data_IF_186289917194
#
_entry.id   IF_186289917194
#
_cell.length_a   1.000
_cell.length_b   1.000
_cell.length_c   1.000
_cell.angle_alpha   90.00
_cell.angle_beta   90.00
_cell.angle_gamma   90.00
#
_symmetry.space_group_name_H-M   'P 1'
#
loop_
_entity.id
_entity.type
_entity.pdbx_description
1 polymer ?
#
# COMPACT_ATOMS: atom_id res chain seq x y z
N UNK A 1 18.31 -7.05 -20.34
CA UNK A 1 17.31 -7.45 -18.91
C UNK A 1 18.60 -7.47 -17.60
N UNK A 2 19.72 -8.61 -18.21
CA UNK A 2 20.63 -8.90 -16.50
C UNK A 2 20.80 -7.19 -15.97
N UNK A 3 21.19 -6.44 -16.42
CA UNK A 3 21.48 -5.16 -15.76
C UNK A 3 20.36 -4.60 -14.86
N UNK A 4 18.83 -4.77 -15.56
CA UNK A 4 18.19 -4.33 -14.93
C UNK A 4 17.85 -5.09 -13.42
N UNK A 5 17.98 -6.57 -13.74
CA UNK A 5 17.67 -7.44 -12.98
C UNK A 5 19.06 -7.37 -11.55
N UNK A 6 20.26 -6.95 -12.06
CA UNK A 6 21.27 -6.66 -10.94
C UNK A 6 20.93 -5.01 -10.60
N UNK A 7 20.67 -4.19 -10.84
CA UNK A 7 19.87 -2.82 -10.27
C UNK A 7 19.04 -3.13 -9.57
N UNK A 8 18.05 -4.02 -10.06
CA UNK A 8 16.72 -4.42 -8.70
C UNK A 8 16.97 -4.63 -7.67
N UNK A 9 18.31 -6.09 -7.71
CA UNK A 9 18.71 -6.78 -6.72
C UNK A 9 19.09 -6.19 -5.96
N UNK A 10 20.37 -5.49 -6.21
CA UNK A 10 21.24 -5.11 -5.67
C UNK A 10 20.99 -3.93 -5.01
N UNK A 11 19.48 -2.83 -5.68
CA UNK A 11 19.00 -1.63 -4.80
C UNK A 11 17.90 -1.97 -4.00
N UNK A 12 17.47 -3.12 -3.98
CA UNK A 12 16.88 -4.14 -2.99
C UNK A 12 17.37 -3.69 -1.70
N UNK A 13 18.79 -4.73 -1.62
CA UNK A 13 19.72 -5.57 -0.81
C UNK A 13 20.34 -3.80 -0.09
N UNK A 14 19.83 -2.73 -0.93
CA UNK A 14 20.66 -1.44 -0.05
C UNK A 14 20.04 -0.72 1.01
N UNK A 15 18.01 -1.27 0.01
CA UNK A 15 17.38 -0.44 0.45
C UNK A 15 16.89 0.99 0.03
N UNK A 16 15.67 1.68 0.84
CA UNK A 16 15.71 3.26 1.20
C UNK A 16 16.07 3.87 -0.43
N UNK A 17 16.22 4.77 -0.48
CA UNK A 17 16.69 5.65 -1.80
C UNK A 17 17.49 5.01 -2.67
N UNK A 18 18.30 3.97 -2.43
CA UNK A 18 19.59 3.19 -3.67
C UNK A 18 18.51 2.88 -4.81
N UNK A 19 17.89 1.85 -4.17
CA UNK A 19 16.49 1.47 -5.69
C UNK A 19 16.70 2.17 -6.59
N UNK A 20 16.24 3.48 -6.25
CA UNK A 20 15.69 4.28 -7.26
C UNK A 20 17.17 5.01 -8.00
N UNK A 21 18.28 5.14 -7.48
CA UNK A 21 19.63 5.64 -7.72
C UNK A 21 20.04 3.97 -8.53
N UNK A 22 19.99 3.71 -8.29
CA UNK A 22 20.78 2.62 -9.06
C UNK A 22 19.34 2.20 -10.28
N UNK A 23 18.52 2.50 -10.24
CA UNK A 23 17.59 2.40 -11.69
C UNK A 23 18.24 3.22 -13.05
N UNK A 24 18.52 4.56 -12.36
CA UNK A 24 19.60 5.96 -12.99
C UNK A 24 20.85 5.04 -13.78
N UNK A 25 21.28 4.57 -13.03
CA UNK A 25 23.03 3.48 -13.67
C UNK A 25 22.64 2.57 -14.66
N UNK A 26 21.50 2.18 -14.33
CA UNK A 26 20.43 1.19 -15.53
C UNK A 26 20.41 1.88 -16.57
N UNK A 27 19.89 2.96 -16.06
CA UNK A 27 19.43 3.71 -17.44
C UNK A 27 20.53 3.97 -18.53
N UNK A 28 21.47 4.79 -17.87
CA UNK A 28 22.43 4.76 -18.32
C UNK A 28 23.93 3.66 -19.04
N UNK A 29 23.95 2.43 -18.66
CA UNK A 29 23.91 1.67 -19.36
C UNK A 29 23.25 1.25 -20.58
N UNK A 30 21.87 1.10 -20.15
CA UNK A 30 20.83 0.86 -21.42
C UNK A 30 21.33 1.82 -22.53
N UNK A 31 20.67 3.20 -22.19
CA UNK A 31 21.28 4.68 -23.09
C UNK A 31 22.50 3.92 -23.68
N UNK A 32 23.91 4.81 -22.62
CA UNK A 32 25.17 4.64 -23.50
C UNK A 32 25.69 3.48 -24.16
N UNK A 33 25.83 2.61 -23.71
CA UNK A 33 26.42 1.25 -23.73
C UNK A 33 25.75 0.41 -24.88
N UNK A 34 24.34 0.35 -24.60
CA UNK A 34 23.52 -0.34 -25.32
C UNK A 34 22.55 0.65 -26.85
N UNK A 35 22.86 1.44 -26.75
CA UNK A 35 22.11 2.81 -27.58
C UNK A 35 20.89 2.49 -27.92
N UNK A 36 20.09 1.85 -26.24
CA UNK A 36 18.51 1.94 -26.24
C UNK A 36 18.40 3.23 -26.03
N UNK A 37 17.23 3.76 -27.05
CA UNK A 37 16.32 5.14 -26.52
C UNK A 37 15.77 4.89 -25.67
N UNK A 38 15.87 6.12 -24.66
CA UNK A 38 15.26 6.25 -23.31
C UNK A 38 13.55 6.34 -23.30
N UNK A 39 12.89 5.70 -22.31
CA UNK A 39 11.47 5.46 -22.18
C UNK A 39 10.95 7.03 -21.66
N UNK A 40 10.30 7.22 -21.31
CA UNK A 40 9.81 8.58 -20.36
C UNK A 40 9.05 7.95 -19.39
N UNK A 41 10.25 9.11 -18.04
CA UNK A 41 9.46 8.87 -16.62
C UNK A 41 8.19 8.89 -16.46
N UNK A 42 7.48 8.42 -15.15
CA UNK A 42 5.88 8.74 -14.95
C UNK A 42 5.82 9.57 -14.26
N UNK A 43 5.76 10.72 -15.35
CA UNK A 43 5.70 12.35 -13.95
C UNK A 43 4.67 12.39 -13.55
N UNK A 44 3.66 11.98 -13.88
CA UNK A 44 1.92 12.48 -13.88
C UNK A 44 2.49 11.36 -12.39
N UNK A 45 2.44 10.25 -12.20
CA UNK A 45 2.70 9.51 -11.22
C UNK A 45 3.18 9.91 -10.19
N UNK A 46 4.66 10.16 -10.43
CA UNK A 46 5.39 10.91 -9.60
C UNK A 46 5.06 12.78 -8.78
N UNK A 47 3.99 13.31 -9.74
CA UNK A 47 3.50 14.49 -9.32
C UNK A 47 2.15 14.07 -8.08
N UNK A 48 1.33 13.34 -8.18
CA UNK A 48 0.63 12.47 -7.49
C UNK A 48 0.96 12.04 -6.46
N UNK A 49 2.01 10.88 -6.20
CA UNK A 49 2.69 10.94 -5.01
C UNK A 49 3.20 11.71 -4.17
N UNK A 50 4.10 12.99 -4.79
CA UNK A 50 4.28 14.03 -4.16
C UNK A 50 3.15 14.65 -3.36
N UNK A 51 2.19 14.89 -4.26
CA UNK A 51 1.31 15.91 -3.90
C UNK A 51 0.04 14.78 -2.52
N UNK A 52 0.01 13.56 -2.44
CA UNK A 52 -0.46 12.77 -1.07
C UNK A 52 0.65 12.55 0.11
N UNK A 53 1.42 12.49 -0.69
CA UNK A 53 3.08 12.71 0.48
C UNK A 53 2.72 13.88 1.45
N UNK A 54 2.96 15.16 0.60
CA UNK A 54 2.73 16.12 1.28
C UNK A 54 1.36 16.25 2.25
N UNK A 55 0.22 15.89 1.50
CA UNK A 55 -0.99 16.10 2.65
C UNK A 55 -0.98 15.07 3.63
N UNK A 56 -0.48 14.16 3.61
CA UNK A 56 -0.53 12.94 4.76
C UNK A 56 0.64 13.04 5.96
N UNK A 57 1.50 13.67 5.10
CA UNK A 57 2.97 14.89 6.31
C UNK A 57 2.05 15.71 6.83
N UNK A 58 1.76 16.59 6.53
CA UNK A 58 0.55 17.35 6.99
C UNK A 58 -0.18 17.35 8.10
N UNK A 59 -1.11 16.10 7.67
CA UNK A 59 -1.67 15.36 9.06
C UNK A 59 -0.47 14.89 9.91
N UNK A 60 -0.58 14.26 9.03
CA UNK A 60 1.05 13.81 10.68
C UNK A 60 1.64 15.16 11.52
N UNK A 61 2.21 16.03 10.85
CA UNK A 61 2.52 17.15 11.23
C UNK A 61 1.77 17.95 12.09
N UNK A 62 0.32 17.55 12.10
CA UNK A 62 -0.29 18.81 12.99
C UNK A 62 -1.12 17.76 14.26
N UNK A 63 -0.45 16.52 14.12
CA UNK A 63 -1.28 16.00 14.91
C UNK A 63 -2.84 15.17 14.96
N UNK A 64 -3.34 15.51 13.49
CA UNK A 64 -4.45 14.93 13.31
C UNK A 64 -4.59 13.59 12.90
N UNK A 65 -2.98 13.14 12.78
CA UNK A 65 -3.49 11.25 12.99
C UNK A 65 -3.41 10.74 14.07
N UNK A 66 -2.65 11.46 15.02
CA UNK A 66 -3.28 10.95 16.52
C UNK A 66 -4.67 11.54 16.96
N UNK A 67 -5.77 11.70 16.48
CA UNK A 67 -6.98 11.74 16.90
C UNK A 67 -7.24 10.93 15.88
N UNK A 68 -6.90 9.95 14.76
CA UNK A 68 -7.28 8.84 14.58
C UNK A 68 -7.09 7.97 15.12
N UNK A 69 -5.93 7.56 15.73
CA UNK A 69 -5.27 6.85 16.74
C UNK A 69 -5.79 6.44 17.97
N UNK A 70 -6.19 7.66 18.60
CA UNK A 70 -6.91 7.93 19.49
C UNK A 70 -8.04 6.85 19.81
N UNK A 71 -9.04 7.32 18.52
CA UNK A 71 -10.30 6.36 18.03
C UNK A 71 -10.25 5.09 18.10
N UNK A 72 -8.83 4.99 17.27
CA UNK A 72 -8.73 3.06 17.25
C UNK A 72 -8.50 2.54 18.71
N UNK A 73 -7.41 3.58 19.13
CA UNK A 73 -7.67 2.54 20.77
C UNK A 73 -9.17 3.06 21.59
N UNK A 74 -9.99 3.38 20.80
CA UNK A 74 -11.07 3.48 21.62
C UNK A 74 -12.18 2.34 21.34
N UNK A 75 -12.21 2.19 20.62
CA UNK A 75 -12.45 0.70 19.49
C UNK A 75 -11.72 -0.52 20.05
N UNK A 76 -10.39 -0.47 19.88
CA UNK A 76 -10.26 -1.90 20.41
C UNK A 76 -9.94 -1.91 22.08
N UNK A 77 -9.88 -0.72 23.06
CA UNK A 77 -10.36 -1.19 24.12
C UNK A 77 -11.70 -1.69 24.91
N UNK A 78 -12.23 -0.81 24.02
CA UNK A 78 -14.20 -1.27 24.21
C UNK A 78 -14.19 -2.35 23.91
N UNK A 79 -13.77 -3.54 22.98
CA UNK A 79 -13.91 -4.52 22.77
C UNK A 79 -12.91 -5.68 22.84
N UNK A 80 -12.03 -5.50 23.89
CA UNK A 80 -11.26 -6.47 23.89
C UNK A 80 -11.21 -8.08 23.57
N UNK A 81 -12.03 -8.69 24.18
CA UNK A 81 -12.36 -9.96 23.63
C UNK A 81 -12.28 -10.68 22.08
N UNK A 82 -12.33 -9.30 21.32
CA UNK A 82 -12.34 -9.22 19.94
C UNK A 82 -11.53 -8.76 19.32
N UNK A 83 -10.49 -8.65 20.17
CA UNK A 83 -8.86 -7.75 19.77
C UNK A 83 -8.30 -8.30 18.50
N UNK A 84 -8.48 -10.01 18.13
CA UNK A 84 -7.62 -10.52 17.39
C UNK A 84 -8.18 -10.40 15.80
N UNK A 85 -9.71 -10.09 15.95
CA UNK A 85 -10.29 -9.75 14.75
C UNK A 85 -10.47 -8.21 14.34
N UNK A 86 -10.70 -7.64 15.40
CA UNK A 86 -10.49 -5.83 15.27
C UNK A 86 -9.47 -5.31 14.88
N UNK A 87 -8.27 -5.53 15.46
CA UNK A 87 -6.55 -4.99 15.15
C UNK A 87 -6.48 -5.16 14.02
N UNK A 88 -6.53 -6.33 13.06
CA UNK A 88 -6.50 -6.24 11.69
C UNK A 88 -6.97 -5.47 10.69
N UNK A 89 -8.43 -5.11 10.98
CA UNK A 89 -9.82 -4.14 10.74
C UNK A 89 -8.98 -2.86 11.00
N UNK A 90 -8.93 -2.30 11.99
CA UNK A 90 -8.64 -1.38 12.60
C UNK A 90 -7.18 -1.11 11.71
N UNK A 91 -6.09 -1.75 11.98
CA UNK A 91 -4.65 -0.93 11.49
C UNK A 91 -4.60 -1.03 9.74
N UNK A 92 -5.61 -1.94 9.09
CA UNK A 92 -5.89 -2.18 7.86
C UNK A 92 -7.06 -0.12 7.00
N UNK A 93 -7.63 0.05 8.27
CA UNK A 93 -8.66 1.24 7.82
C UNK A 93 -7.83 2.11 8.18
N UNK A 94 -6.56 2.28 9.27
CA UNK A 94 -5.86 3.43 9.18
C UNK A 94 -5.03 3.41 8.08
N UNK A 95 -4.57 2.33 7.54
CA UNK A 95 -3.46 2.64 6.50
C UNK A 95 -4.54 3.09 4.98
N UNK A 96 -5.39 2.50 4.97
CA UNK A 96 -6.35 2.95 3.83
C UNK A 96 -6.88 4.15 3.81
N UNK A 97 -7.24 5.17 5.40
CA UNK A 97 -7.09 6.57 5.05
C UNK A 97 -5.87 7.17 5.40
N UNK A 98 -4.84 6.87 5.82
CA UNK A 98 -3.59 7.40 5.56
C UNK A 98 -2.77 7.33 4.79
N UNK A 99 -3.01 6.44 3.51
CA UNK A 99 -2.49 6.10 2.28
C UNK A 99 -0.69 5.15 2.84
N UNK A 100 -0.66 4.92 3.88
CA UNK A 100 0.90 4.52 4.55
C UNK A 100 0.74 2.96 5.55
N UNK A 101 1.24 1.97 5.40
CA UNK A 101 1.31 1.32 6.62
C UNK A 101 1.74 1.36 7.88
N UNK A 102 2.84 2.72 7.45
CA UNK A 102 3.80 2.78 8.67
C UNK A 102 2.80 3.63 9.85
N UNK A 103 1.35 3.62 10.21
CA UNK A 103 0.70 4.14 10.92
C UNK A 103 0.49 2.88 12.21
N UNK A 104 1.10 1.43 12.00
CA UNK A 104 0.89 0.19 12.34
C UNK A 104 2.05 0.61 13.70
N UNK A 105 3.57 1.48 13.57
CA UNK A 105 3.98 1.52 15.04
C UNK A 105 3.48 2.45 16.07
N UNK A 106 2.76 2.99 15.74
CA UNK A 106 1.92 3.84 16.62
C UNK A 106 1.06 3.11 17.26
N UNK A 107 0.26 1.70 16.84
CA UNK A 107 -1.05 1.90 17.81
C UNK A 107 -0.62 -0.24 17.88
N UNK A 108 0.83 -0.22 17.83
CA UNK A 108 1.85 -1.45 18.02
C UNK A 108 1.44 -1.55 19.83
N UNK A 109 2.05 -1.21 19.81
CA UNK A 109 1.60 -1.12 21.61
C UNK A 109 0.76 -0.69 22.33
N UNK A 110 -0.66 -0.38 21.78
CA UNK A 110 -1.77 -0.39 22.33
C UNK A 110 -2.30 -1.54 22.19
N UNK A 111 -2.15 -2.27 20.87
CA UNK A 111 -2.90 -3.70 20.47
C UNK A 111 -2.27 -4.73 21.34
N UNK A 112 -0.90 -4.59 22.05
CA UNK A 112 -0.11 -5.05 22.63
C UNK A 112 -0.62 -5.45 24.42
N UNK A 113 -0.77 -4.05 24.86
CA UNK A 113 -1.31 -4.13 25.83
C UNK A 113 -2.86 -4.44 26.38
N UNK A 114 -3.24 -4.45 25.09
CA UNK A 114 -4.45 -4.60 25.79
C UNK A 114 -4.50 -6.14 25.23
N UNK A 115 -4.06 -7.23 24.45
CA UNK A 115 -3.69 -8.51 24.81
C UNK A 115 -3.49 -9.02 25.67
N UNK A 116 -2.15 -8.64 26.03
CA UNK A 116 -1.86 -9.01 27.30
C UNK A 116 -2.43 -9.13 28.85
N UNK A 117 -2.98 -7.42 28.65
CA UNK A 117 -4.12 -7.60 30.09
C UNK A 117 -5.37 -8.48 29.95
N UNK A 118 -5.53 -9.00 28.73
CA UNK A 118 -6.99 -9.77 27.92
C UNK A 118 -6.49 -11.19 28.72
N UNK A 119 -5.33 -11.87 28.66
CA UNK A 119 -4.70 -13.08 28.47
C UNK A 119 -4.78 -13.36 27.23
N UNK A 120 -4.60 -12.62 26.39
CA UNK A 120 -4.64 -12.88 24.75
C UNK A 120 -3.44 -13.24 24.37
N UNK A 121 -3.26 -14.50 23.93
CA UNK A 121 -1.51 -14.42 22.96
C UNK A 121 -1.43 -13.31 22.20
N UNK A 122 -0.54 -12.46 22.43
CA UNK A 122 -0.17 -11.09 21.42
C UNK A 122 0.04 -11.38 20.08
N UNK A 123 1.23 -12.67 19.48
CA UNK A 123 1.41 -12.96 18.15
C UNK A 123 -0.72 -12.80 17.29
N UNK A 124 -1.16 -13.69 18.32
CA UNK A 124 -2.29 -13.10 17.47
C UNK A 124 -2.93 -12.16 16.70
N UNK A 125 -3.43 -10.90 17.61
CA UNK A 125 -3.33 -9.44 16.71
C UNK A 125 -2.36 -9.29 16.55
N UNK A 126 -1.03 -9.22 16.91
CA UNK A 126 -0.30 -8.43 16.30
C UNK A 126 0.21 -8.39 15.25
N UNK A 127 0.59 -9.90 14.67
CA UNK A 127 1.06 -10.46 13.19
C UNK A 127 -0.20 -10.45 12.89
N UNK A 128 -1.41 -10.03 13.16
CA UNK A 128 -2.49 -10.19 11.65
C UNK A 128 -2.76 -8.69 11.91
N UNK A 129 -2.48 -7.39 12.36
CA UNK A 129 -2.24 -6.15 12.26
C UNK A 129 -1.08 -5.96 11.22
N UNK A 130 0.04 -6.45 11.94
CA UNK A 130 1.23 -5.90 10.70
C UNK A 130 0.87 -6.58 9.46
N UNK A 131 0.56 -7.31 9.01
CA UNK A 131 -0.31 -7.75 7.62
C UNK A 131 -1.18 -6.92 7.09
N UNK A 132 -2.20 -6.21 8.12
CA UNK A 132 -3.33 -6.18 7.30
C UNK A 132 -3.03 -4.88 7.30
N UNK A 133 -2.22 -4.22 7.84
CA UNK A 133 -1.81 -2.48 7.97
C UNK A 133 -1.03 -2.55 6.38
N UNK A 134 0.22 -3.12 6.36
CA UNK A 134 0.50 -3.06 4.62
C UNK A 134 -0.60 -3.96 3.71
N UNK A 135 -1.30 -4.25 3.75
CA UNK A 135 -2.47 -5.30 3.11
C UNK A 135 -3.43 -3.86 2.36
N UNK A 136 -3.79 -3.32 3.82
CA UNK A 136 -4.54 -2.01 3.03
C UNK A 136 -4.03 -0.51 2.39
N UNK A 137 -2.82 -0.99 1.72
CA UNK A 137 -1.61 0.13 1.19
C UNK A 137 -2.55 0.33 -0.31
N UNK A 138 -2.72 -1.14 -1.12
CA UNK A 138 -3.72 -1.10 -2.52
C UNK A 138 -5.32 -1.33 -2.31
N UNK A 139 -5.40 -0.87 -1.05
CA UNK A 139 -6.70 -0.37 -0.71
C UNK A 139 -6.95 1.02 -0.71
N UNK A 140 -6.06 1.89 -0.31
CA UNK A 140 -6.27 2.85 -0.05
C UNK A 140 -6.47 4.29 -1.37
N UNK A 141 -7.06 5.11 -0.99
CA UNK A 141 -7.13 5.82 -2.22
C UNK A 141 -5.81 7.45 -2.14
N UNK A 142 -5.29 7.42 -1.60
CA UNK A 142 -4.26 8.06 -0.76
C UNK A 142 -2.73 7.25 -0.72
N UNK A 143 -3.03 6.22 -1.39
CA UNK A 143 -1.48 5.44 -1.37
C UNK A 143 -0.77 5.73 -3.14
N UNK A 144 0.44 5.82 -3.06
CA UNK A 144 1.05 5.50 -3.47
C UNK A 144 0.80 4.47 -4.79
N UNK A 145 1.10 3.15 -4.38
CA UNK A 145 0.99 2.17 -5.02
C UNK A 145 -0.70 1.90 -6.08
N UNK A 146 -1.89 2.77 -4.91
CA UNK A 146 -2.92 2.55 -5.99
C UNK A 146 -3.39 3.57 -7.31
N UNK A 147 -2.45 4.78 -6.96
CA UNK A 147 -1.84 5.70 -7.33
C UNK A 147 -1.20 5.28 -8.71
N UNK A 148 -0.28 4.48 -8.83
CA UNK A 148 0.63 4.15 -10.04
C UNK A 148 0.28 2.83 -10.76
N UNK A 149 -0.54 2.08 -10.35
CA UNK A 149 -1.55 1.16 -10.72
C UNK A 149 -2.49 1.70 -11.92
N UNK A 150 -3.56 2.76 -11.05
CA UNK A 150 -4.59 3.49 -11.92
C UNK A 150 -3.81 4.24 -12.95
N UNK A 151 -2.68 4.98 -12.95
CA UNK A 151 -2.46 5.54 -14.23
C UNK A 151 -1.22 4.57 -14.66
N UNK A 152 -1.14 3.28 -14.83
CA UNK A 152 -0.22 2.43 -15.39
C UNK A 152 -1.43 1.97 -16.17
N UNK A 153 -2.64 1.78 -16.04
CA UNK A 153 -3.58 0.85 -16.29
C UNK A 153 -4.36 1.71 -17.43
N UNK A 154 -4.61 3.29 -17.41
CA UNK A 154 -4.73 4.50 -18.02
C UNK A 154 -4.32 4.28 -19.04
N UNK A 155 -2.95 4.40 -18.89
CA UNK A 155 -1.85 4.70 -20.05
C UNK A 155 -1.67 3.93 -20.72
N UNK A 156 -2.00 2.08 -20.75
CA UNK A 156 -1.58 1.02 -21.38
C UNK A 156 -2.46 0.40 -22.73
N UNK A 157 -2.00 0.26 -23.78
CA UNK A 157 -2.23 0.07 -25.03
C UNK A 157 -3.35 -0.43 -24.98
N UNK A 158 -3.94 -1.32 -24.66
CA UNK A 158 -5.26 -2.16 -24.73
C UNK A 158 -5.97 -1.53 -23.15
N UNK A 159 -6.90 -0.49 -23.17
CA UNK A 159 -8.16 -0.30 -22.25
C UNK A 159 -9.01 -1.13 -21.61
N UNK A 160 -8.58 -1.35 -20.61
CA UNK A 160 -9.68 -2.22 -19.51
C UNK A 160 -10.97 -1.36 -20.06
N UNK A 161 -12.13 -2.01 -20.44
CA UNK A 161 -13.53 -1.81 -20.92
C UNK A 161 -14.46 -0.84 -19.49
N UNK A 162 -14.92 -0.11 -19.34
CA UNK A 162 -15.65 -0.02 -18.11
C UNK A 162 -14.72 0.93 -17.14
N UNK A 163 -13.20 0.83 -17.02
CA UNK A 163 -12.39 1.31 -16.19
C UNK A 163 -11.62 2.40 -16.69
N UNK A 164 -12.17 3.50 -15.85
CA UNK A 164 -11.94 5.04 -16.37
C UNK A 164 -11.23 5.74 -14.99
N UNK A 165 -10.81 4.84 -14.32
CA UNK A 165 -9.90 5.47 -13.01
C UNK A 165 -9.67 4.72 -11.67
N UNK A 166 -9.23 5.19 -10.55
CA UNK A 166 -9.08 4.93 -9.68
C UNK A 166 -10.13 4.25 -8.79
N UNK A 167 -11.17 4.69 -9.09
CA UNK A 167 -12.40 4.34 -8.36
C UNK A 167 -13.15 2.78 -9.02
N UNK A 168 -12.58 2.73 -9.99
CA UNK A 168 -13.40 1.07 -10.37
C UNK A 168 -11.70 0.53 -10.02
N UNK A 169 -11.27 0.66 -10.03
CA UNK A 169 -9.98 -0.05 -9.04
C UNK A 169 -10.18 -0.33 -7.36
N UNK A 170 -10.44 0.45 -6.85
CA UNK A 170 -10.94 0.55 -5.54
C UNK A 170 -11.78 -0.24 -4.98
N UNK A 171 -12.97 0.28 -6.30
CA UNK A 171 -14.62 -1.23 -5.78
C UNK A 171 -14.06 -2.14 -5.93
N UNK A 172 -12.58 -2.91 -6.63
CA UNK A 172 -12.08 -4.21 -6.46
C UNK A 172 -10.92 -4.21 -5.18
N UNK A 173 -10.21 -3.43 -5.10
CA UNK A 173 -9.37 -3.69 -4.27
C UNK A 173 -9.83 -3.30 -2.71
N UNK A 174 -10.36 -2.60 -2.52
CA UNK A 174 -11.10 -2.51 -0.79
C UNK A 174 -12.07 -3.73 -0.29
N UNK A 175 -12.92 -3.98 -1.29
CA UNK A 175 -13.45 -5.54 -0.82
C UNK A 175 -12.88 -6.89 -0.91
N UNK A 176 -11.93 -6.51 -1.60
CA UNK A 176 -11.03 -8.12 -1.53
C UNK A 176 -10.14 -7.84 -0.26
N UNK A 177 -9.47 -6.77 -0.15
CA UNK A 177 -8.14 -6.43 0.70
C UNK A 177 -8.95 -7.13 2.04
N UNK A 178 -10.60 -6.34 2.27
CA UNK A 178 -11.16 -6.40 3.50
C UNK A 178 -11.74 -8.39 3.85
N UNK A 179 -11.94 -8.46 2.70
CA UNK A 179 -12.08 -9.93 2.73
C UNK A 179 -11.07 -10.59 3.39
N UNK A 180 -9.55 -9.92 2.43
CA UNK A 180 -8.26 -10.94 3.22
C UNK A 180 -8.10 -10.88 4.50
N UNK A 181 -8.23 -9.71 5.17
CA UNK A 181 -8.10 -9.50 6.77
C UNK A 181 -9.05 -10.12 7.53
N UNK A 182 -10.34 -10.04 6.95
CA UNK A 182 -11.18 -11.27 7.68
C UNK A 182 -10.54 -12.57 7.64
N UNK A 183 -10.42 -13.36 6.77
CA UNK A 183 -9.42 -14.33 6.55
C UNK A 183 -8.35 -14.25 8.07
N UNK A 184 -7.38 -13.82 7.52
CA UNK A 184 -6.40 -13.50 8.50
C UNK A 184 -6.93 -13.45 10.08
N UNK A 185 -7.66 -12.90 10.36
CA UNK A 185 -8.83 -12.18 12.06
C UNK A 185 -8.94 -13.87 11.83
N UNK A 186 -9.80 -14.60 11.50
CA UNK A 186 -10.68 -15.58 11.52
C UNK A 186 -9.49 -16.78 12.12
N UNK A 187 -8.09 -16.61 11.23
CA UNK A 187 -7.29 -17.69 11.24
C UNK A 187 -6.42 -17.25 12.66
N UNK A 188 -6.08 -16.26 12.46
CA UNK A 188 -5.21 -15.72 13.79
C UNK A 188 -6.04 -16.00 15.38
N UNK A 189 -7.36 -16.55 15.14
CA UNK A 189 -8.06 -16.23 16.10
C UNK A 189 -7.81 -17.84 16.95
N UNK A 190 -7.77 -18.73 16.05
CA UNK A 190 -7.17 -19.85 16.78
C UNK A 190 -5.95 -20.74 16.42
N UNK A 191 -4.77 -19.80 16.12
CA UNK A 191 -3.33 -19.87 16.11
C UNK A 191 -2.94 -19.91 17.54
N UNK A 192 -1.96 -20.91 17.88
CA UNK A 192 -1.00 -21.10 19.26
C UNK A 192 -2.18 -21.50 20.52
N UNK A 193 -1.27 -21.47 21.25
CA UNK A 193 -2.08 -21.84 22.93
C UNK A 193 -2.73 -20.35 23.42
N UNK A 194 -3.60 -20.69 24.17
CA UNK A 194 -3.83 -19.32 24.91
C UNK A 194 -2.59 -19.06 26.13
N UNK A 195 -2.75 -18.01 26.99
CA UNK A 195 -0.75 -17.50 27.59
C UNK A 195 -1.33 -18.34 28.59
N UNK A 196 -2.18 -18.58 29.01
CA UNK A 196 -2.69 -19.67 30.77
C UNK A 196 -2.38 -21.17 30.14
N UNK A 197 -2.28 -21.06 28.86
CA UNK A 197 -1.59 -22.65 28.70
C UNK A 197 -0.23 -22.86 28.00
N UNK A 198 0.21 -21.71 27.89
CA UNK A 198 1.76 -21.48 27.50
C UNK A 198 2.98 -22.24 28.47
N UNK A 199 3.29 -23.28 28.49
CA UNK A 199 3.99 -23.86 29.67
C UNK A 199 5.41 -22.76 29.32
N UNK A 200 5.87 -22.60 28.17
CA UNK A 200 6.73 -21.74 28.18
C UNK A 200 6.82 -20.79 28.94
N UNK A 201 5.84 -19.70 28.20
CA UNK A 201 5.46 -18.56 28.71
C UNK A 201 5.41 -18.57 30.28
N UNK A 202 4.14 -19.55 31.11
CA UNK A 202 4.10 -19.99 32.01
C UNK A 202 5.63 -19.66 32.92
N UNK A 203 6.11 -20.46 32.77
CA UNK A 203 7.35 -20.92 33.16
C UNK A 203 8.13 -19.69 33.23
N UNK A 204 8.29 -18.91 32.21
CA UNK A 204 9.22 -17.02 31.97
C UNK A 204 8.44 -16.26 33.47
N UNK A 205 7.18 -16.60 33.02
CA UNK A 205 6.48 -15.68 33.96
C UNK A 205 6.61 -15.85 35.79
N UNK A 206 7.08 -17.08 36.02
CA UNK A 206 7.67 -16.89 37.41
C UNK A 206 9.04 -16.21 37.85
N UNK A 207 10.16 -15.05 36.61
CA UNK A 207 10.99 -14.32 37.15
C UNK A 207 10.18 -13.51 37.39
N UNK A 208 9.83 -13.09 38.74
CA UNK A 208 9.23 -11.28 38.84
C UNK A 208 9.98 -10.36 38.18
N UNK A 209 10.78 -9.96 37.11
CA UNK A 209 11.75 -9.49 36.60
C UNK A 209 10.94 -9.66 34.89
N UNK A 210 10.96 -10.46 34.36
CA UNK A 210 10.14 -11.20 33.78
C UNK A 210 8.42 -10.57 33.78
N UNK A 211 8.25 -11.05 34.31
CA UNK A 211 6.57 -10.25 34.75
C UNK A 211 6.77 -8.98 34.77
N UNK A 212 7.50 -8.01 35.62
CA UNK A 212 6.82 -6.31 35.78
C UNK A 212 7.95 -6.19 34.22
N UNK A 213 8.21 -6.87 33.50
CA UNK A 213 8.72 -6.43 32.21
C UNK A 213 7.48 -6.40 31.11
N UNK A 214 6.70 -7.51 31.00
CA UNK A 214 5.94 -7.89 30.22
C UNK A 214 4.53 -7.33 30.72
N UNK A 215 4.01 -6.93 31.76
CA UNK A 215 2.81 -6.21 32.59
C UNK A 215 3.32 -4.75 32.73
N UNK A 216 4.27 -4.19 32.49
CA UNK A 216 4.41 -2.72 32.41
C UNK A 216 3.85 -2.05 31.19
N UNK A 217 3.79 -0.79 31.59
CA UNK A 217 2.76 0.05 31.47
C UNK A 217 3.49 0.72 29.93
N UNK A 218 2.38 0.73 29.24
CA UNK A 218 2.28 1.02 27.75
C UNK A 218 1.38 2.43 27.60
N UNK A 219 2.44 3.01 26.44
CA UNK A 219 1.19 4.41 26.30
C UNK A 219 0.45 4.28 25.78
N UNK A 220 -0.42 5.26 26.21
CA UNK A 220 -2.03 5.02 26.18
C UNK A 220 -2.30 7.01 25.43
N UNK A 221 -3.18 6.82 24.08
CA UNK A 221 -3.68 8.15 23.67
C UNK A 221 -5.47 8.51 24.66
N UNK A 222 -5.56 7.63 25.18
CA UNK A 222 -7.06 7.30 26.02
C UNK A 222 -6.33 8.25 27.22
N UNK A 223 -7.61 9.35 27.73
CA UNK A 223 -7.41 10.52 28.20
C UNK A 223 -6.09 11.48 28.14
N UNK A 224 -5.78 11.48 26.96
CA UNK A 224 -4.80 13.12 26.57
C UNK A 224 -6.00 13.74 25.99
N UNK A 225 -6.14 14.97 26.57
CA UNK A 225 -7.10 15.77 25.58
C UNK A 225 -6.26 16.27 24.50
N UNK A 226 -6.20 16.25 23.48
CA UNK A 226 -5.99 16.65 22.13
C UNK A 226 -6.64 17.79 21.82
N UNK A 227 -5.80 18.65 21.07
CA UNK A 227 -6.26 19.94 21.03
C UNK A 227 -7.14 19.75 19.71
N UNK A 228 -8.33 21.24 19.39
CA UNK A 228 -9.28 20.71 18.84
C UNK A 228 -8.12 20.96 17.07
N UNK A 229 -7.35 22.33 17.42
CA UNK A 229 -6.45 21.99 15.89
C UNK A 229 -6.76 20.25 15.64
N UNK A 230 -5.84 19.39 16.26
CA UNK A 230 -5.77 18.18 15.28
C UNK A 230 -7.11 17.52 15.08
N UNK A 231 -8.36 17.57 15.73
CA UNK A 231 -9.60 17.65 15.24
C UNK A 231 -9.78 18.15 13.69
N UNK A 232 -9.69 19.27 13.58
CA UNK A 232 -9.51 20.10 12.57
C UNK A 232 -8.97 19.72 11.28
N UNK A 233 -7.54 18.86 11.80
CA UNK A 233 -7.20 18.34 10.69
C UNK A 233 -7.62 17.30 9.53
N UNK A 234 -7.58 16.79 11.00
CA UNK A 234 -8.26 15.02 10.69
C UNK A 234 -9.45 15.25 9.93
N UNK A 235 -10.65 16.33 10.20
CA UNK A 235 -11.43 16.40 9.31
C UNK A 235 -11.49 17.08 7.34
N UNK A 236 -10.34 18.07 7.62
CA UNK A 236 -9.96 18.91 6.29
C UNK A 236 -9.68 17.66 5.31
N UNK A 237 -8.83 16.42 6.30
CA UNK A 237 -7.92 15.35 5.61
C UNK A 237 -8.81 14.65 4.76
N UNK A 238 -10.37 13.89 6.25
CA UNK A 238 -11.03 13.09 5.48
C UNK A 238 -11.78 13.81 4.64
N UNK A 239 -12.61 15.34 4.91
CA UNK A 239 -13.24 15.77 3.49
C UNK A 239 -12.54 15.54 2.40
N UNK A 240 -11.42 15.95 2.31
CA UNK A 240 -10.67 16.35 1.18
C UNK A 240 -10.60 14.52 0.06
N UNK A 241 -10.69 14.02 1.19
CA UNK A 241 -10.78 12.58 0.37
C UNK A 241 -12.15 11.81 -0.24
N UNK A 242 -13.12 12.05 0.42
CA UNK A 242 -14.67 12.06 0.54
C UNK A 242 -14.46 12.82 -0.81
N UNK A 243 -14.34 14.08 -1.03
CA UNK A 243 -14.62 14.92 -2.10
C UNK A 243 -13.94 14.25 -3.06
N UNK A 244 -12.58 13.94 -3.09
CA UNK A 244 -11.98 13.10 -4.33
C UNK A 244 -12.79 11.79 -5.15
N UNK A 245 -13.15 11.14 -3.96
CA UNK A 245 -14.52 9.83 -4.04
C UNK A 245 -15.37 10.16 -4.72
N UNK A 246 -15.73 11.25 -3.99
CA UNK A 246 -17.47 11.73 -5.05
C UNK A 246 -16.89 12.09 -6.59
N UNK A 247 -16.39 13.08 -6.86
CA UNK A 247 -15.83 13.14 -8.14
C UNK A 247 -15.25 11.85 -9.10
N UNK A 248 -14.94 10.94 -8.62
CA UNK A 248 -14.42 9.89 -8.89
C UNK A 248 -15.99 9.05 -9.36
N UNK A 249 -16.92 9.25 -8.09
CA UNK A 249 -18.04 8.29 -8.58
C UNK A 249 -18.77 9.08 -9.32
N UNK A 250 -19.08 10.73 -9.50
CA UNK A 250 -19.68 11.71 -9.67
C UNK A 250 -18.93 12.29 -11.11
N UNK A 251 -18.66 12.02 -12.03
CA UNK A 251 -18.04 12.23 -13.65
C UNK A 251 -18.37 13.59 -13.52
N UNK A 252 -19.73 13.78 -14.25
CA UNK A 252 -20.21 15.03 -14.22
C UNK A 252 -20.51 16.08 -13.71
N UNK A 253 -19.51 16.18 -11.96
CA UNK A 253 -19.40 16.74 -11.35
C UNK A 253 -17.86 18.07 -11.59
N UNK A 254 -17.46 16.71 -12.32
CA UNK A 254 -15.98 17.25 -12.60
C UNK A 254 -15.86 18.44 -13.89
N UNK A 255 -15.10 19.62 -13.61
CA UNK A 255 -15.09 20.47 -14.75
C UNK A 255 -14.87 20.10 -15.91
N UNK A 256 -15.97 20.56 -17.49
CA UNK A 256 -15.86 19.97 -18.42
C UNK A 256 -15.54 21.15 -19.61
N UNK A 257 -14.40 20.69 -20.13
CA UNK A 257 -14.05 22.19 -21.52
C UNK A 257 -14.34 21.69 -22.79
N UNK A 258 -15.31 21.31 -22.89
CA UNK A 258 -16.41 20.58 -24.26
C UNK A 258 -15.22 19.61 -24.82
N UNK A 259 -15.07 19.56 -26.31
CA UNK A 259 -15.07 18.60 -27.06
C UNK A 259 -13.31 18.41 -27.29
N UNK A 260 -12.70 17.82 -27.43
CA UNK A 260 -11.24 18.04 -27.51
C UNK A 260 -10.88 18.09 -29.19
N UNK A 261 -10.70 19.01 -29.24
CA UNK A 261 -9.44 19.26 -30.79
C UNK A 261 -8.68 18.91 -30.95
N UNK A 262 -8.40 18.65 -31.86
CA UNK A 262 -6.86 18.25 -32.38
C UNK A 262 -6.45 18.38 -34.23
N UNK A 263 -5.71 19.63 -33.84
CA UNK A 263 -5.59 20.04 -35.25
C UNK A 263 -6.50 21.31 -36.26
N UNK A 264 -7.39 21.11 -35.28
CA UNK A 264 -9.06 21.67 -35.83
C UNK A 264 -9.84 20.60 -36.18
N UNK A 265 -9.39 19.35 -35.56
CA UNK A 265 -10.68 18.22 -35.70
C UNK A 265 -10.84 17.61 -34.45
N UNK A 266 -12.31 17.61 -34.06
CA UNK A 266 -12.64 17.27 -33.17
C UNK A 266 -12.48 15.61 -32.81
N UNK A 267 -12.19 15.13 -32.02
CA UNK A 267 -11.60 13.93 -31.43
C UNK A 267 -12.98 13.26 -31.15
N UNK A 268 -12.67 11.50 -30.94
CA UNK A 268 -13.82 10.85 -30.59
C UNK A 268 -13.31 9.99 -29.93
N UNK A 269 -13.95 9.05 -29.40
CA UNK A 269 -13.54 8.06 -28.16
C UNK A 269 -13.90 6.91 -29.72
N UNK A 270 -12.81 5.12 -28.89
CA UNK A 270 -13.34 4.14 -29.87
C UNK A 270 -14.69 3.75 -30.11
N UNK A 271 -16.01 4.64 -29.67
CA UNK A 271 -17.24 4.17 -29.98
C UNK A 271 -18.07 5.02 -31.04
N UNK A 272 -16.52 6.23 -31.33
CA UNK A 272 -17.34 7.32 -32.45
C UNK A 272 -18.09 7.96 -31.35
N UNK A 273 -18.44 8.15 -30.00
CA UNK A 273 -18.78 9.48 -29.50
C UNK A 273 -17.84 10.34 -29.31
N UNK A 274 -18.22 11.72 -28.89
CA UNK A 274 -17.53 13.04 -29.03
C UNK A 274 -16.83 12.88 -27.87
N UNK A 275 -15.04 13.16 -27.47
CA UNK A 275 -14.36 12.62 -26.89
C UNK A 275 -14.08 14.26 -26.28
N UNK A 276 -15.06 14.06 -24.92
CA UNK A 276 -14.85 15.27 -23.84
C UNK A 276 -13.57 15.78 -23.10
N UNK A 277 -12.94 17.02 -22.61
CA UNK A 277 -11.83 17.19 -22.12
C UNK A 277 -12.78 17.37 -20.91
N UNK A 278 -12.89 16.41 -19.65
CA UNK A 278 -12.99 16.58 -18.57
C UNK A 278 -12.05 16.23 -17.75
N UNK A 279 -11.59 16.83 -16.30
CA UNK A 279 -10.95 17.54 -15.67
C UNK A 279 -10.60 15.27 -15.10
N UNK A 280 -9.17 14.95 -15.41
CA UNK A 280 -8.59 14.02 -15.00
C UNK A 280 -8.30 14.04 -13.66
N UNK A 281 -9.06 12.43 -12.98
CA UNK A 281 -8.60 12.35 -11.95
C UNK A 281 -7.37 12.06 -11.59
N UNK A 282 -6.54 12.25 -11.97
CA UNK A 282 -4.74 12.31 -11.58
C UNK A 282 -5.05 13.43 -10.95
N UNK A 283 -5.38 14.60 -11.81
CA UNK A 283 -5.46 16.04 -11.53
C UNK A 283 -6.53 16.38 -10.19
N UNK A 284 -7.65 15.51 -10.20
CA UNK A 284 -8.08 15.94 -9.32
C UNK A 284 -7.75 15.46 -7.99
N UNK A 285 -6.52 14.47 -7.87
CA UNK A 285 -6.08 13.98 -7.16
C UNK A 285 -5.05 14.80 -6.58
N UNK A 286 -4.33 14.97 -6.86
CA UNK A 286 -3.47 16.37 -6.83
C UNK A 286 -3.46 17.43 -6.49
N UNK A 287 -4.29 18.34 -7.12
CA UNK A 287 -4.96 19.53 -6.23
C UNK A 287 -6.27 19.16 -4.96
N UNK A 288 -6.98 18.12 -4.89
CA UNK A 288 -7.58 18.10 -3.43
C UNK A 288 -6.38 18.08 -2.43
N UNK A 289 -5.21 17.21 -2.61
CA UNK A 289 -4.05 16.74 -1.40
C UNK A 289 -3.50 18.09 -1.60
N UNK A 290 -3.21 18.77 -2.02
CA UNK A 290 -2.84 20.26 -1.94
C UNK A 290 -3.45 20.75 -1.20
N UNK A 291 -4.63 21.10 -1.63
CA UNK A 291 -5.84 22.05 -0.96
C UNK A 291 -5.79 21.24 0.58
N UNK A 292 -5.84 20.11 0.62
CA UNK A 292 -5.54 19.80 1.97
C UNK A 292 -4.66 20.04 3.13
N UNK A 293 -3.68 19.45 2.62
CA UNK A 293 -2.28 20.73 2.93
C UNK A 293 -2.15 21.76 3.65
N UNK A 294 -2.82 22.55 2.37
CA UNK A 294 -2.60 24.35 2.43
C UNK A 294 -4.37 24.50 3.69
N UNK A 295 -5.37 23.91 3.81
CA UNK A 295 -6.10 24.29 4.83
C UNK A 295 -5.63 23.99 5.41
N UNK A 296 -5.20 22.18 6.26
CA UNK A 296 -4.27 22.05 7.41
C UNK A 296 -3.19 23.16 8.09
N UNK A 297 -2.53 23.57 7.27
CA UNK A 297 -1.36 24.50 7.16
C UNK A 297 -2.35 25.36 8.13
N UNK A 298 -3.17 26.13 7.45
CA UNK A 298 -4.21 28.10 7.52
C UNK A 298 -4.66 27.38 8.79
N UNK A 299 -5.40 26.49 9.13
CA UNK A 299 -5.87 26.27 9.99
C UNK A 299 -5.71 25.96 11.32
N UNK A 300 -4.53 24.78 10.83
CA UNK A 300 -4.13 24.31 12.31
C UNK A 300 -2.73 25.20 12.67
N UNK A 301 -2.14 25.88 12.27
CA UNK A 301 -0.76 26.82 12.12
C UNK A 301 0.42 25.86 12.44
N UNK A 302 0.05 25.18 11.65
CA UNK A 302 0.83 23.61 11.65
C UNK A 302 2.03 24.61 11.26
N UNK A 303 3.64 24.34 11.61
CA UNK A 303 4.54 24.76 11.34
C UNK A 303 5.86 23.97 9.92
N UNK A 304 5.05 24.62 9.11
CA UNK A 304 5.87 23.75 7.67
C UNK A 304 7.16 22.92 7.90
N UNK A 305 8.00 23.15 8.30
CA UNK A 305 9.32 22.70 8.82
C UNK A 305 8.99 21.40 9.15
N UNK A 306 8.54 20.96 10.04
CA UNK A 306 8.02 19.94 10.78
C UNK A 306 7.63 18.99 9.11
N UNK A 307 6.90 19.22 8.77
CA UNK A 307 6.78 18.30 7.29
C UNK A 307 7.13 17.57 6.85
N UNK A 308 8.14 18.10 6.93
CA UNK A 308 9.69 17.47 5.74
C UNK A 308 10.27 16.57 6.65
N UNK A 309 10.19 16.92 8.24
CA UNK A 309 11.21 15.62 8.47
C UNK A 309 10.53 14.94 9.22
N UNK A 310 9.29 14.71 8.53
CA UNK A 310 8.42 13.58 9.34
C UNK A 310 8.85 12.36 8.76
N UNK A 311 7.86 10.89 9.65
CA UNK A 311 8.54 9.70 8.85
C UNK A 311 7.45 9.01 7.33
N UNK A 312 6.59 10.17 7.58
CA UNK A 312 5.55 9.49 6.07
C UNK A 312 6.54 10.73 5.07
N UNK A 313 6.87 11.57 5.25
CA UNK A 313 7.56 12.39 4.05
C UNK A 313 8.78 11.53 3.40
N UNK A 314 9.55 10.97 4.62
CA UNK A 314 10.62 10.48 4.35
C UNK A 314 10.21 9.28 3.69
N UNK A 315 9.29 8.44 4.04
CA UNK A 315 9.58 7.30 3.15
C UNK A 315 8.46 7.36 2.06
N UNK A 316 7.82 8.59 2.15
CA UNK A 316 6.95 8.99 0.67
C UNK A 316 8.43 9.45 -0.67
N UNK A 317 8.95 10.01 -0.13
CA UNK A 317 10.24 10.24 -0.60
C UNK A 317 11.08 9.47 -1.40
N UNK A 318 11.71 8.37 -0.26
CA UNK A 318 12.10 7.09 -0.95
C UNK A 318 11.31 6.66 -2.18
N UNK A 319 9.76 6.16 -1.93
CA UNK A 319 8.78 6.08 -2.76
C UNK A 319 8.74 6.45 -4.16
N UNK A 320 8.88 7.40 -4.00
CA UNK A 320 9.41 8.70 -5.21
C UNK A 320 10.24 8.88 -5.96
N UNK A 321 11.48 8.19 -5.37
CA UNK A 321 13.06 8.04 -6.02
C UNK A 321 12.87 7.00 -6.68
N UNK A 322 12.36 5.53 -5.85
CA UNK A 322 12.45 4.57 -6.27
C UNK A 322 11.66 4.24 -7.50
N UNK A 323 10.26 4.61 -7.37
CA UNK A 323 9.42 4.86 -8.36
C UNK A 323 10.02 5.54 -9.49
N UNK A 324 11.13 6.96 -10.01
CA UNK A 324 11.42 7.41 -10.70
C UNK A 324 12.40 6.42 -11.69
N UNK A 325 13.72 5.97 -10.96
CA UNK A 325 14.50 5.40 -11.29
C UNK A 325 14.39 4.26 -11.63
N UNK A 326 13.11 3.02 -11.03
CA UNK A 326 12.95 1.45 -11.44
C UNK A 326 11.92 2.32 -12.57
N UNK A 327 11.02 2.64 -13.04
CA UNK A 327 9.93 2.77 -13.84
C UNK A 327 10.57 3.36 -15.13
N UNK A 328 11.82 4.32 -15.13
CA UNK A 328 12.60 4.83 -16.05
C UNK A 328 13.05 3.38 -16.87
N UNK A 329 13.91 3.07 -15.98
CA UNK A 329 15.15 2.21 -16.52
C UNK A 329 13.90 0.76 -16.99
N UNK A 330 12.68 0.70 -16.15
CA UNK A 330 11.63 -1.05 -16.71
C UNK A 330 11.30 -0.47 -18.59
N UNK A 331 10.62 1.02 -18.20
CA UNK A 331 10.18 1.33 -19.59
C UNK A 331 11.10 1.26 -20.39
N UNK A 332 12.40 1.84 -20.04
CA UNK A 332 13.64 1.82 -21.80
C UNK A 332 13.66 0.51 -22.28
N UNK A 333 13.85 -0.38 -21.06
CA UNK A 333 14.05 -2.28 -21.50
C UNK A 333 13.21 -2.66 -22.19
N UNK A 334 11.81 -2.11 -21.56
CA UNK A 334 10.48 -2.62 -22.54
C UNK A 334 10.49 -2.64 -23.91
N UNK A 335 10.72 -1.27 -23.95
CA UNK A 335 10.70 -1.23 -24.94
C UNK A 335 11.34 -1.69 -26.65
N UNK A 336 12.40 -2.15 -26.07
CA UNK A 336 12.88 -2.86 -26.92
C UNK A 336 12.42 -4.50 -26.93
N UNK A 337 12.44 -4.81 -25.64
CA UNK A 337 12.30 -6.53 -24.88
C UNK A 337 11.05 -6.99 -25.09
N UNK A 338 10.28 -6.12 -25.36
CA UNK A 338 8.15 -6.84 -25.03
C UNK A 338 8.22 -7.71 -26.30
N UNK A 339 8.67 -7.24 -27.95
CA UNK A 339 8.05 -8.73 -28.66
C UNK A 339 8.76 -9.99 -28.54
N UNK A 340 9.91 -10.05 -28.01
CA UNK A 340 10.76 -11.61 -27.38
C UNK A 340 10.18 -11.90 -26.11
N UNK A 341 9.90 -11.33 -24.97
CA UNK A 341 9.28 -11.72 -23.95
C UNK A 341 7.65 -11.80 -23.66
N UNK A 342 6.89 -11.41 -24.96
CA UNK A 342 5.51 -12.13 -25.29
C UNK A 342 5.81 -13.07 -26.18
N UNK A 343 6.75 -13.05 -26.84
CA UNK A 343 6.96 -14.88 -27.33
C UNK A 343 6.82 -15.49 -26.52
N UNK A 344 7.74 -15.25 -25.76
CA UNK A 344 8.46 -16.46 -24.76
C UNK A 344 6.98 -16.99 -23.39
N UNK A 345 6.34 -15.70 -23.23
CA UNK A 345 5.53 -15.94 -21.92
C UNK A 345 4.43 -15.44 -21.81
N UNK A 346 3.85 -14.78 -23.23
CA UNK A 346 2.56 -14.63 -23.43
C UNK A 346 1.81 -15.62 -23.30
N UNK A 347 1.72 -16.83 -23.87
CA UNK A 347 0.93 -17.98 -24.11
C UNK A 347 0.81 -18.76 -22.25
N UNK A 348 1.84 -18.51 -21.65
CA UNK A 348 1.28 -19.54 -20.10
C UNK A 348 0.75 -18.23 -19.39
N UNK A 349 0.77 -16.70 -19.30
CA UNK A 349 -0.13 -15.68 -18.91
C UNK A 349 -1.14 -16.11 -19.32
N UNK A 350 -1.71 -15.99 -20.42
CA UNK A 350 -2.83 -16.26 -20.96
C UNK A 350 -3.64 -17.83 -20.89
N UNK A 351 -2.76 -18.71 -20.59
CA UNK A 351 -3.42 -19.88 -20.12
C UNK A 351 -3.75 -20.18 -18.42
N UNK A 352 -2.47 -19.56 -17.83
CA UNK A 352 -2.63 -19.13 -16.45
C UNK A 352 -2.78 -17.99 -15.64
N UNK A 353 -3.47 -17.30 -16.50
CA UNK A 353 -3.78 -15.89 -15.47
C UNK A 353 -2.90 -15.51 -14.50
N UNK A 354 -3.22 -17.03 -13.36
CA UNK A 354 -2.86 -16.55 -11.84
C UNK A 354 -1.24 -16.60 -11.65
N UNK A 355 -0.40 -17.03 -12.62
CA UNK A 355 0.70 -16.79 -12.40
C UNK A 355 0.98 -15.26 -12.38
N UNK A 356 0.58 -14.60 -13.23
CA UNK A 356 0.78 -13.20 -12.70
C UNK A 356 0.83 -12.56 -11.37
N UNK A 357 0.25 -13.01 -10.35
CA UNK A 357 -0.23 -13.06 -9.30
C UNK A 357 1.25 -13.12 -8.35
N UNK A 358 1.42 -14.54 -9.12
CA UNK A 358 3.01 -15.50 -8.32
C UNK A 358 4.03 -14.53 -8.26
N UNK A 359 4.15 -13.92 -10.18
CA UNK A 359 5.50 -13.32 -10.04
C UNK A 359 5.70 -12.13 -9.52
N UNK A 360 4.53 -10.85 -9.57
CA UNK A 360 3.97 -9.88 -8.78
C UNK A 360 4.45 -10.10 -7.10
N UNK A 361 3.83 -11.11 -6.27
CA UNK A 361 4.27 -12.00 -5.09
C UNK A 361 5.62 -11.67 -5.07
N UNK A 362 6.26 -12.44 -5.57
CA UNK A 362 7.93 -12.81 -5.49
C UNK A 362 8.47 -11.53 -5.73
N UNK A 363 8.40 -10.41 -7.20
CA UNK A 363 8.76 -9.24 -6.96
C UNK A 363 8.77 -8.51 -5.79
N UNK A 364 7.32 -8.90 -5.37
CA UNK A 364 7.41 -7.18 -4.73
C UNK A 364 7.95 -7.94 -3.20
N UNK A 365 8.40 -9.46 -2.84
CA UNK A 365 9.39 -9.38 -1.64
C UNK A 365 10.40 -8.89 -2.03
N UNK A 366 11.49 -8.96 -3.26
CA UNK A 366 12.56 -8.17 -3.72
C UNK A 366 12.88 -6.88 -3.02
N UNK A 367 11.70 -6.36 -3.89
CA UNK A 367 11.74 -4.72 -3.88
C UNK A 367 11.47 -4.39 -2.55
N UNK A 368 10.10 -4.64 -1.57
CA UNK A 368 9.93 -4.12 -0.16
C UNK A 368 9.32 -3.41 -0.64
N UNK A 369 8.58 -2.91 -1.17
CA UNK A 369 7.51 -1.69 -1.81
C UNK A 369 6.95 -2.30 -2.59
N UNK A 370 5.60 -2.12 -2.22
CA UNK A 370 4.39 -2.22 -3.09
C UNK A 370 3.87 -1.61 -4.62
N UNK A 371 4.19 0.39 -4.23
CA UNK A 371 4.41 0.82 -5.45
C UNK A 371 5.37 0.80 -6.49
N UNK A 372 6.90 0.21 -6.06
CA UNK A 372 8.15 0.47 -6.84
C UNK A 372 7.79 -1.10 -6.81
N UNK A 373 7.48 -2.62 -7.24
CA UNK A 373 7.08 -3.11 -7.16
C UNK A 373 6.06 -3.30 -8.48
N UNK A 374 4.29 -2.67 -8.22
CA UNK A 374 3.49 -2.23 -9.31
C UNK A 374 4.48 -1.57 -11.19
N UNK A 375 5.19 -0.47 -10.29
CA UNK A 375 5.91 0.25 -11.57
C UNK A 375 7.13 -0.46 -11.42
N UNK A 376 7.53 -1.64 -11.49
CA UNK A 376 8.58 -2.23 -12.68
C UNK A 376 7.72 -3.21 -12.76
N UNK A 377 6.64 -3.96 -12.84
CA UNK A 377 6.20 -5.10 -13.46
C UNK A 377 5.06 -5.36 -13.99
N UNK A 378 3.93 -3.95 -13.37
CA UNK A 378 3.18 -4.19 -14.51
C UNK A 378 3.44 -3.86 -15.93
N UNK A 379 4.33 -2.47 -16.13
CA UNK A 379 4.39 -2.15 -17.40
C UNK A 379 5.14 -3.53 -18.56
N UNK A 380 5.86 -4.67 -17.71
CA UNK A 380 5.99 -5.71 -18.22
C UNK A 380 5.35 -6.58 -18.45
N UNK A 381 4.08 -6.64 -17.15
CA UNK A 381 2.98 -7.72 -17.55
C UNK A 381 2.15 -7.21 -18.91
N UNK A 382 2.14 -5.80 -18.71
CA UNK A 382 0.95 -5.26 -20.29
C UNK A 382 1.93 -5.81 -21.19
N UNK A 383 2.98 -5.69 -20.82
CA UNK A 383 3.51 -5.92 -22.32
C UNK A 383 3.69 -7.05 -22.99
N UNK A 384 4.33 -8.13 -21.95
CA UNK A 384 4.19 -9.88 -22.44
C UNK A 384 2.48 -10.52 -22.81
N UNK A 385 1.08 -9.21 -22.40
CA UNK A 385 0.18 -9.32 -22.83
C UNK A 385 -0.84 -9.83 -21.60
N UNK A 386 -0.39 -9.67 -20.51
CA UNK A 386 -1.33 -10.09 -19.05
C UNK A 386 -2.75 -9.07 -19.79
N UNK A 387 -3.77 -9.09 -19.60
CA UNK A 387 -4.96 -8.37 -19.77
C UNK A 387 -5.36 -7.36 -18.08
N UNK A 388 -5.19 -5.88 -18.67
CA UNK A 388 -5.66 -5.07 -17.63
C UNK A 388 -6.46 -5.82 -16.39
N UNK A 389 -7.78 -6.47 -16.77
CA UNK A 389 -8.63 -7.34 -15.73
C UNK A 389 -7.72 -7.98 -14.99
N UNK A 390 -7.10 -8.86 -15.31
CA UNK A 390 -6.28 -9.58 -14.17
C UNK A 390 -5.39 -9.12 -13.48
N UNK A 391 -4.57 -7.67 -13.82
CA UNK A 391 -3.96 -7.37 -13.30
C UNK A 391 -4.68 -5.82 -11.75
N UNK A 392 -5.50 -5.96 -12.18
CA UNK A 392 -6.94 -5.52 -11.64
C UNK A 392 -7.08 -6.77 -10.51
N UNK A 393 -7.79 -7.50 -10.96
CA UNK A 393 -8.36 -8.36 -10.22
C UNK A 393 -7.26 -9.77 -8.56
N UNK A 394 -5.85 -9.35 -9.50
CA UNK A 394 -5.25 -9.79 -8.50
C UNK A 394 -3.86 -8.63 -7.83
N UNK A 395 -4.35 -7.60 -7.92
CA UNK A 395 -3.96 -6.25 -7.53
C UNK A 395 -2.83 -6.61 -5.90
N UNK A 396 -3.68 -7.40 -5.36
CA UNK A 396 -2.94 -7.42 -3.98
C UNK A 396 -2.13 -8.81 -3.93
N UNK A 397 -1.46 -9.26 -4.92
CA UNK A 397 0.10 -9.61 -5.17
C UNK A 397 1.06 -8.92 -4.82
N UNK A 398 1.11 -7.47 -5.30
CA UNK A 398 1.99 -6.59 -4.93
C UNK A 398 2.41 -6.54 -3.71
N UNK A 399 1.96 -7.14 -2.33
CA UNK A 399 2.16 -7.34 -0.98
C UNK A 399 3.03 -8.70 -1.04
N UNK A 400 4.52 -8.81 -1.19
CA UNK A 400 4.97 -10.36 -0.90
C UNK A 400 6.04 -10.03 0.15
N UNK A 401 6.50 -8.92 0.53
CA UNK A 401 7.69 -8.52 1.43
C UNK A 401 7.81 -9.23 2.64
N UNK A 402 6.35 -9.54 3.35
CA UNK A 402 6.07 -10.41 4.64
C UNK A 402 6.88 -11.87 4.24
N UNK A 403 7.07 -12.33 3.15
CA UNK A 403 7.88 -13.56 3.26
C UNK A 403 8.55 -14.10 3.53
N UNK A 404 9.88 -13.37 3.62
CA UNK A 404 10.48 -13.09 4.61
C UNK A 404 10.71 -12.11 6.03
N UNK A 405 10.55 -11.89 7.17
CA UNK A 405 10.61 -11.08 8.17
C UNK A 405 11.66 -10.13 8.46
N UNK A 406 11.48 -8.80 7.31
CA UNK A 406 12.83 -7.89 6.94
C UNK A 406 12.22 -6.75 7.04
N UNK A 407 10.92 -6.51 6.91
CA UNK A 407 10.62 -5.72 6.76
C UNK A 407 10.14 -4.91 8.01
N UNK A 408 10.58 -3.22 7.84
CA UNK A 408 10.40 -3.00 9.24
C UNK A 408 9.38 -2.86 10.46
N UNK A 409 8.20 -3.31 9.48
CA UNK A 409 6.87 -3.34 10.85
C UNK A 409 6.39 -4.83 11.43
N UNK A 410 7.39 -5.59 10.40
CA UNK A 410 7.10 -6.28 10.92
C UNK A 410 8.31 -6.88 12.39
N UNK A 411 9.38 -6.32 12.19
CA UNK A 411 10.61 -6.31 13.21
C UNK A 411 9.97 -5.74 14.64
N UNK A 412 9.12 -4.08 13.90
CA UNK A 412 8.88 -3.54 15.11
C UNK A 412 7.56 -4.14 15.91
N UNK A 413 6.92 -4.92 15.21
CA UNK A 413 6.03 -5.77 15.90
C UNK A 413 6.88 -6.88 17.04
N UNK A 414 7.56 -7.68 16.16
CA UNK A 414 8.63 -8.40 16.86
C UNK A 414 9.26 -7.65 18.55
N UNK A 415 9.39 -6.40 18.25
CA UNK A 415 10.34 -5.75 19.37
C UNK A 415 8.71 -5.20 20.67
N UNK A 416 7.87 -4.94 19.89
CA UNK A 416 6.88 -4.75 20.72
C UNK A 416 6.12 -5.43 21.84
N UNK A 417 5.86 -6.93 21.07
CA UNK A 417 5.68 -8.10 21.68
C UNK A 417 6.98 -8.56 22.83
N UNK A 418 6.89 -7.79 23.93
CA UNK A 418 7.53 -8.56 25.14
C UNK A 418 7.51 -9.64 25.81
N UNK A 419 6.20 -10.31 25.37
CA UNK A 419 5.71 -11.48 25.90
C UNK A 419 6.84 -12.61 25.30
N UNK A 420 7.12 -12.24 23.98
CA UNK A 420 7.92 -12.61 23.28
C UNK A 420 7.44 -14.16 22.21
N UNK A 421 5.71 -13.69 21.78
CA UNK A 421 4.86 -15.00 21.37
C UNK A 421 5.22 -14.64 19.65
N UNK A 422 5.45 -13.31 19.31
CA UNK A 422 5.56 -13.28 18.34
C UNK A 422 7.21 -12.96 17.50
N UNK A 423 7.39 -13.90 16.56
CA UNK A 423 9.06 -14.09 16.70
C UNK A 423 9.36 -14.93 15.64
N UNK A 424 10.92 -14.65 15.47
CA UNK A 424 11.46 -15.40 14.14
C UNK A 424 11.44 -16.54 14.56
N UNK A 425 11.46 -17.95 14.47
CA UNK A 425 11.59 -19.40 14.61
C UNK A 425 13.38 -19.69 13.77
N UNK A 426 13.70 -20.77 14.68
CA UNK A 426 14.92 -21.24 14.15
C UNK A 426 15.67 -21.11 12.30
N UNK A 427 14.24 -21.02 11.37
CA UNK A 427 14.07 -20.93 9.87
C UNK A 427 13.35 -19.77 9.85
N UNK A 428 14.29 -18.75 8.70
CA UNK A 428 13.85 -17.70 8.52
C UNK A 428 12.71 -17.71 8.13
N UNK A 429 11.97 -18.73 7.20
CA UNK A 429 10.86 -18.51 6.78
C UNK A 429 9.41 -19.46 7.87
N UNK A 430 9.96 -19.57 8.92
CA UNK A 430 9.12 -19.82 10.42
C UNK A 430 8.98 -18.54 11.14
N UNK A 431 8.11 -17.76 10.89
CA UNK A 431 7.77 -16.59 11.71
C UNK A 431 6.47 -16.06 11.54
N UNK A 432 6.16 -15.40 12.68
CA UNK A 432 4.95 -15.71 12.96
C UNK A 432 4.13 -14.51 11.79
N UNK A 433 4.64 -13.94 10.75
CA UNK A 433 4.03 -13.05 10.08
C UNK A 433 4.10 -14.36 8.40
N UNK A 434 4.04 -15.26 8.31
CA UNK A 434 4.25 -16.32 7.35
C UNK A 434 2.77 -16.68 6.39
N UNK A 435 2.17 -17.77 7.68
CA UNK A 435 1.06 -17.59 7.56
C UNK A 435 -0.24 -16.74 7.08
N UNK A 436 -0.45 -15.54 8.49
CA UNK A 436 -1.27 -14.38 8.44
C UNK A 436 -1.01 -13.96 6.45
N UNK A 437 0.26 -13.56 6.21
CA UNK A 437 0.87 -12.99 4.91
C UNK A 437 -0.11 -13.86 3.21
N UNK A 438 0.57 -15.17 3.74
CA UNK A 438 0.14 -15.88 2.26
C UNK A 438 -1.38 -15.85 2.80
N UNK A 439 -2.40 -15.94 3.62
CA UNK A 439 -3.80 -15.96 4.13
C UNK A 439 -4.41 -15.03 3.26
N UNK A 440 -3.94 -14.43 3.96
CA UNK A 440 -4.63 -12.56 3.40
C UNK A 440 -4.24 -12.53 2.10
N UNK A 441 -2.97 -12.68 1.83
CA UNK A 441 -2.66 -12.10 0.28
C UNK A 441 -3.78 -13.49 -1.05
N UNK A 442 -3.70 -14.50 -0.81
CA UNK A 442 -4.46 -15.44 -1.48
C UNK A 442 -5.73 -15.21 -1.39
N UNK A 443 -6.41 -15.14 -0.22
CA UNK A 443 -7.87 -14.62 -0.13
C UNK A 443 -8.18 -13.18 -0.69
N UNK A 444 -7.69 -12.97 -0.83
CA UNK A 444 -7.68 -11.23 -1.19
C UNK A 444 -7.80 -11.59 -2.87
N UNK A 445 -6.78 -12.21 -3.37
CA UNK A 445 -6.54 -12.77 -4.81
C UNK A 445 -7.63 -13.19 -5.06
N UNK A 446 -8.46 -14.54 -4.56
CA UNK A 446 -9.60 -14.98 -4.50
C UNK A 446 -10.91 -14.05 -5.10
N UNK A 447 -11.16 -13.66 -3.80
CA UNK A 447 -12.06 -11.95 -3.56
C UNK A 447 -11.55 -11.38 -4.96
N UNK A 448 -10.59 -10.88 -5.26
CA UNK A 448 -10.40 -9.91 -6.54
C UNK A 448 -10.82 -10.59 -7.27
N UNK A 449 -10.49 -11.15 -8.06
CA UNK A 449 -10.57 -11.93 -9.28
C UNK A 449 -12.38 -12.28 -9.16
N UNK A 450 -12.96 -13.25 -7.91
CA UNK A 450 -14.65 -13.08 -8.69
C UNK A 450 -15.29 -12.26 -8.72
N UNK A 451 -14.92 -10.77 -7.95
CA UNK A 451 -15.63 -9.49 -8.08
C UNK A 451 -15.01 -8.65 -9.14
N UNK A 452 -14.03 -8.87 -9.75
CA UNK A 452 -13.61 -8.06 -11.11
C UNK A 452 -14.14 -8.73 -12.54
N UNK A 453 -14.31 -10.42 -12.26
CA UNK A 453 -15.30 -11.09 -12.95
C UNK A 453 -16.71 -10.19 -13.33
N UNK A 454 -17.51 -10.38 -11.78
CA UNK A 454 -18.44 -9.65 -11.61
C UNK A 454 -18.46 -8.27 -11.94
N UNK A 455 -17.73 -7.52 -12.09
CA UNK A 455 -17.60 -6.03 -12.71
C UNK A 455 -17.04 -6.04 -14.41
N UNK A 456 -17.12 -7.66 -14.76
CA UNK A 456 -17.19 -7.38 -16.59
C UNK A 456 -15.28 -6.84 -16.76
N UNK A 457 -14.55 -7.06 -16.39
CA UNK A 457 -13.05 -6.73 -16.47
C UNK A 457 -12.97 -8.40 -16.61
N UNK A 458 -12.92 -9.72 -16.38
CA UNK A 458 -12.62 -10.49 -16.71
C UNK A 458 -13.39 -11.21 -17.74
#
# INVERSE_FOLDING_TARGET
MIIVLICLFYGAKKGGIALGLLGGIGILMLVFAFHIKPGKPAIDVMLTILAVVVASATLQASGGLDVMLQIAERILRRNPKFLTILAPFVTCFLTILCGTGHVVYTIMPIIYDIAIKNGIRPERPMAAASISSQMGIIASPVSVAVVSLTALLLNANHKLAGFDGYINLLQITIPSTLFGVLCIGIFSWFRGKDLDKDEVFQEKLKDPEFKKYVYGDSKTLLGVKLPKSNWVAMWIFLGAIALVALLGVFDFLRPNWGQVVKNGIPQVDALGNPKMDVLSMVSVIQMFMLLAGSLIIIFTKTDAKKIGSNEIFKSGMIALVAVFGISWMADTMFAVHTPMMKAALGDIVKEHPWTYAVMLLLISKFVNSQAAAISAFVPLALGIGVEPGVIVAFAAACYGYYILPTYPSDLATIQFDRSGTTHIGKFVINHSFILPGLIGVITSCIAGYFIAMAAGYL
#
